data_IF_263592923623
#
_entry.id   IF_263592923623
#
_cell.length_a   1.000
_cell.length_b   1.000
_cell.length_c   1.000
_cell.angle_alpha   90.00
_cell.angle_beta   90.00
_cell.angle_gamma   90.00
#
_symmetry.space_group_name_H-M   'P 1'
#
loop_
_entity.id
_entity.type
_entity.pdbx_description
1 polymer ?
#
# COMPACT_ATOMS: atom_id res chain seq x y z
N UNK A 1 -15.22 2.13 -2.35
CA UNK A 1 -16.28 0.70 -2.45
C UNK A 1 -17.65 0.58 -2.64
N UNK A 2 -18.30 1.02 -1.60
CA UNK A 2 -19.77 1.48 -1.54
C UNK A 2 -20.37 2.04 -3.13
N UNK A 3 -19.31 3.33 -3.48
CA UNK A 3 -19.47 4.48 -4.44
C UNK A 3 -19.28 3.84 -6.11
N UNK A 4 -18.22 2.62 -6.13
CA UNK A 4 -18.31 1.77 -7.19
C UNK A 4 -19.31 0.96 -7.45
N UNK A 5 -19.94 -0.15 -6.22
CA UNK A 5 -21.02 -0.78 -6.76
C UNK A 5 -22.37 -0.03 -7.07
N UNK A 6 -22.69 1.51 -6.87
CA UNK A 6 -23.57 2.15 -6.95
C UNK A 6 -23.66 2.65 -8.39
N UNK A 7 -22.39 2.95 -8.97
CA UNK A 7 -21.80 2.87 -10.42
C UNK A 7 -21.67 1.52 -11.52
N UNK A 8 -22.19 0.55 -10.64
CA UNK A 8 -22.78 -0.78 -11.34
C UNK A 8 -21.10 -1.58 -11.56
N UNK A 9 -20.41 -1.10 -10.76
CA UNK A 9 -19.19 -2.73 -10.65
C UNK A 9 -19.15 -3.22 -9.97
N UNK A 10 -19.42 -4.64 -10.08
CA UNK A 10 -18.94 -5.84 -9.16
C UNK A 10 -17.73 -5.85 -8.36
N UNK A 11 -17.92 -5.76 -7.03
CA UNK A 11 -16.83 -5.86 -5.63
C UNK A 11 -17.02 -6.92 -5.51
N UNK A 12 -15.71 -7.44 -5.23
CA UNK A 12 -15.46 -8.82 -4.10
C UNK A 12 -14.87 -8.36 -2.87
N UNK A 13 -15.55 -8.50 -1.88
CA UNK A 13 -14.26 -8.51 -0.25
C UNK A 13 -13.67 -9.66 -0.34
N UNK A 14 -12.06 -9.78 -0.31
CA UNK A 14 -11.74 -10.59 0.27
C UNK A 14 -11.74 -11.01 1.55
N UNK A 15 -12.30 -12.09 2.04
CA UNK A 15 -12.04 -12.57 3.49
C UNK A 15 -10.43 -12.62 3.89
N UNK A 16 -10.22 -12.58 5.20
CA UNK A 16 -8.90 -12.70 5.98
C UNK A 16 -8.97 -13.91 6.95
N UNK A 17 -7.73 -14.32 7.07
CA UNK A 17 -7.63 -15.35 8.34
C UNK A 17 -7.72 -14.74 9.55
N UNK A 18 -7.26 -15.60 10.61
CA UNK A 18 -7.14 -15.22 11.90
C UNK A 18 -6.38 -13.78 12.64
N UNK A 19 -5.39 -14.39 11.35
CA UNK A 19 -3.97 -12.47 11.68
C UNK A 19 -4.38 -11.67 11.01
N UNK A 20 -5.81 -11.45 10.49
CA UNK A 20 -5.99 -10.23 9.27
C UNK A 20 -5.46 -10.36 7.86
N UNK A 21 -4.80 -11.92 7.58
CA UNK A 21 -3.75 -11.85 6.56
C UNK A 21 -4.80 -12.30 5.32
N UNK A 22 -4.69 -11.70 3.87
CA UNK A 22 -5.96 -12.15 3.15
C UNK A 22 -5.76 -13.92 2.08
N UNK A 23 -6.90 -14.06 2.51
CA UNK A 23 -7.16 -15.74 1.85
C UNK A 23 -6.49 -16.09 0.85
N UNK A 24 -4.99 -16.33 0.36
CA UNK A 24 -4.95 -16.35 -1.23
C UNK A 24 -6.04 -17.54 -1.78
N UNK A 25 -6.32 -18.27 -1.40
CA UNK A 25 -7.53 -19.24 -2.27
C UNK A 25 -8.90 -18.56 -2.56
N UNK A 26 -9.17 -17.73 -1.71
CA UNK A 26 -10.29 -16.80 -1.91
C UNK A 26 -9.91 -15.80 -2.87
N UNK A 27 -8.58 -15.14 -2.94
CA UNK A 27 -8.22 -14.43 -4.08
C UNK A 27 -8.40 -15.12 -5.47
N UNK A 28 -7.86 -15.99 -5.55
CA UNK A 28 -7.45 -17.18 -6.69
C UNK A 28 -8.98 -17.56 -7.09
N UNK A 29 -9.26 -17.84 -6.03
CA UNK A 29 -11.46 -17.95 -6.71
C UNK A 29 -12.43 -16.62 -6.98
N UNK A 30 -11.68 -15.41 -6.57
CA UNK A 30 -12.67 -14.20 -7.04
C UNK A 30 -11.88 -13.53 -8.29
N UNK A 31 -10.84 -13.91 -8.54
CA UNK A 31 -10.02 -13.71 -10.27
C UNK A 31 -10.71 -14.12 -11.29
N UNK A 32 -11.21 -13.26 -11.97
CA UNK A 32 -12.34 -13.56 -13.10
C UNK A 32 -11.33 -12.79 -14.90
N UNK A 33 -11.69 -13.06 -15.76
CA UNK A 33 -11.25 -12.49 -16.79
C UNK A 33 -11.63 -11.40 -17.54
N UNK A 34 -12.61 -10.75 -16.31
CA UNK A 34 -12.94 -9.27 -16.50
C UNK A 34 -12.75 -8.58 -15.50
N UNK A 35 -12.03 -8.80 -14.48
CA UNK A 35 -11.48 -8.16 -13.33
C UNK A 35 -10.60 -7.25 -13.72
N UNK A 36 -10.51 -5.88 -13.41
CA UNK A 36 -10.01 -5.07 -13.94
C UNK A 36 -9.04 -4.17 -13.05
N UNK A 37 -9.16 -4.73 -11.76
CA UNK A 37 -8.58 -3.61 -10.41
C UNK A 37 -8.39 -4.73 -8.94
N UNK A 38 -7.41 -4.91 -8.51
CA UNK A 38 -7.14 -5.94 -7.48
C UNK A 38 -6.74 -4.60 -6.67
N UNK A 39 -7.18 -4.29 -5.19
CA UNK A 39 -6.21 -3.66 -4.26
C UNK A 39 -6.34 -3.94 -2.88
N UNK A 40 -5.09 -3.69 -2.40
CA UNK A 40 -4.75 -4.29 -0.89
C UNK A 40 -4.12 -3.22 -0.32
N UNK A 41 -3.80 -3.27 0.88
CA UNK A 41 -3.32 -2.80 1.80
C UNK A 41 -1.69 -3.40 1.40
N UNK A 42 -0.64 -3.22 2.00
CA UNK A 42 0.63 -3.83 2.15
C UNK A 42 0.60 -4.40 3.92
N UNK A 43 0.21 -3.47 4.32
CA UNK A 43 0.41 -3.47 6.44
C UNK A 43 -0.93 -2.94 6.55
N UNK A 44 -1.64 -3.58 7.24
CA UNK A 44 -2.57 -2.99 7.73
C UNK A 44 -2.76 -1.77 9.31
N UNK A 45 -3.27 -0.66 8.75
CA UNK A 45 -3.24 0.07 10.24
C UNK A 45 -3.35 -0.26 11.31
N UNK A 46 -4.47 -0.92 11.34
CA UNK A 46 -5.04 -1.33 12.57
C UNK A 46 -4.60 -2.50 13.14
N UNK A 47 -4.21 -3.48 12.31
CA UNK A 47 -3.85 -4.82 13.60
C UNK A 47 -2.37 -4.67 12.89
N UNK A 48 -1.85 -4.64 12.36
CA UNK A 48 -0.63 -4.43 11.69
C UNK A 48 0.08 -5.61 10.62
N UNK A 49 -1.29 -6.41 10.14
CA UNK A 49 -1.35 -7.74 9.33
C UNK A 49 -0.61 -6.95 8.29
N UNK A 50 0.59 -8.17 7.90
CA UNK A 50 1.45 -7.80 6.45
C UNK A 50 0.40 -8.76 5.14
N UNK A 51 0.65 -7.97 4.61
CA UNK A 51 -0.12 -9.25 3.11
C UNK A 51 1.02 -9.56 2.41
N UNK A 52 0.83 -10.71 1.88
CA UNK A 52 1.51 -11.03 0.59
C UNK A 52 1.78 -10.53 -0.66
N UNK A 53 1.86 -9.46 -0.46
CA UNK A 53 2.22 -8.58 -1.77
C UNK A 53 2.73 -9.45 -3.06
N UNK A 54 3.48 -9.57 -2.94
CA UNK A 54 4.97 -10.54 -3.85
C UNK A 54 3.69 -12.19 -4.65
N UNK A 55 3.24 -12.62 -3.81
CA UNK A 55 2.81 -13.55 -3.88
C UNK A 55 1.21 -13.68 -4.58
N UNK A 56 0.80 -12.16 -4.05
CA UNK A 56 -1.03 -11.94 -4.45
C UNK A 56 -0.30 -10.74 -5.95
N UNK A 57 0.90 -10.25 -5.80
CA UNK A 57 0.92 -9.71 -7.64
C UNK A 57 1.64 -11.07 -8.52
N UNK A 58 2.14 -11.66 -8.14
CA UNK A 58 2.57 -13.22 -9.13
C UNK A 58 1.39 -13.52 -9.98
N UNK A 59 -0.09 -13.99 -8.80
CA UNK A 59 -1.26 -14.48 -8.74
C UNK A 59 -2.23 -13.68 -9.91
N UNK A 60 -1.94 -12.84 -9.44
CA UNK A 60 -2.75 -11.47 -10.58
C UNK A 60 -2.11 -11.62 -12.33
N UNK A 61 -0.89 -11.90 -11.75
CA UNK A 61 0.12 -11.53 -13.33
C UNK A 61 -0.42 -13.04 -14.25
N UNK A 62 -0.99 -14.09 -13.60
CA UNK A 62 -0.66 -15.50 -14.15
C UNK A 62 -2.48 -15.36 -14.47
N UNK A 63 -2.79 -15.29 -13.75
CA UNK A 63 -4.63 -15.72 -13.72
C UNK A 63 -5.20 -14.42 -14.34
N UNK A 64 -5.22 -13.08 -14.23
CA UNK A 64 -5.59 -12.15 -14.51
C UNK A 64 -4.67 -10.96 -15.41
N UNK A 65 -3.89 -11.18 -15.93
CA UNK A 65 -2.72 -10.32 -16.57
C UNK A 65 -3.50 -8.90 -17.14
N UNK A 66 -4.28 -8.51 -17.28
CA UNK A 66 -4.90 -7.11 -17.73
C UNK A 66 -5.76 -6.58 -16.43
N UNK A 67 -5.66 -7.29 -15.32
CA UNK A 67 -5.98 -6.74 -13.96
C UNK A 67 -4.90 -5.43 -13.89
N UNK A 68 -5.20 -4.73 -12.90
CA UNK A 68 -3.91 -3.35 -12.55
C UNK A 68 -4.24 -3.86 -10.82
N UNK A 69 -3.06 -4.26 -9.82
CA UNK A 69 -2.53 -4.10 -9.26
C UNK A 69 -2.39 -3.03 -8.16
N UNK A 70 -3.46 -2.76 -7.78
CA UNK A 70 -3.42 -1.14 -6.26
C UNK A 70 -2.10 -1.80 -4.93
N UNK A 71 -1.31 -1.51 -4.42
CA UNK A 71 -1.13 -1.42 -3.23
C UNK A 71 -1.01 -0.06 -2.11
N UNK A 72 -1.73 -0.30 -1.47
CA UNK A 72 -1.96 0.87 -0.03
C UNK A 72 -0.37 0.55 0.44
N UNK A 73 0.44 1.34 0.30
CA UNK A 73 1.42 0.99 0.91
C UNK A 73 1.75 2.23 2.18
N UNK A 74 0.88 2.40 2.54
CA UNK A 74 0.73 3.94 3.44
C UNK A 74 1.63 4.07 4.55
N UNK A 75 1.39 2.47 5.52
CA UNK A 75 1.91 2.05 6.75
C UNK A 75 3.54 1.08 6.33
N UNK A 76 3.45 0.64 4.81
CA UNK A 76 4.71 -0.07 4.66
C UNK A 76 5.91 0.83 4.29
N UNK A 77 5.67 2.05 3.96
CA UNK A 77 7.03 2.99 3.14
C UNK A 77 7.69 3.15 4.04
N UNK A 78 8.63 3.13 3.91
CA UNK A 78 10.02 3.11 4.91
C UNK A 78 10.15 2.53 5.71
N UNK A 79 9.40 1.45 6.48
CA UNK A 79 9.78 0.43 7.03
C UNK A 79 10.03 -1.36 6.15
N UNK A 80 9.58 -1.14 4.90
CA UNK A 80 10.04 -2.32 4.00
C UNK A 80 10.39 -1.60 2.90
N UNK A 81 11.37 -2.47 2.49
CA UNK A 81 12.18 -2.39 0.59
C UNK A 81 10.76 -3.01 -0.23
N UNK A 82 10.50 -2.33 -1.18
CA UNK A 82 9.16 -2.22 -1.59
C UNK A 82 9.90 -2.39 -3.20
N UNK A 83 9.14 -3.06 -3.84
CA UNK A 83 9.82 -3.39 -5.32
C UNK A 83 8.99 -3.15 -6.43
N UNK A 84 7.78 -2.24 -6.44
CA UNK A 84 6.65 -2.53 -7.36
C UNK A 84 6.75 -3.25 -8.89
N UNK A 85 8.31 -2.73 -9.31
CA UNK A 85 8.67 -3.94 -10.35
C UNK A 85 8.31 -5.17 -10.63
N UNK A 86 9.20 -5.85 -9.47
CA UNK A 86 9.63 -6.77 -9.70
C UNK A 86 8.11 -8.07 -8.75
N UNK A 87 7.36 -7.17 -8.03
CA UNK A 87 6.31 -7.74 -7.12
C UNK A 87 4.88 -7.07 -8.33
N UNK A 88 4.88 -6.59 -9.64
CA UNK A 88 3.66 -6.64 -10.80
C UNK A 88 2.95 -5.70 -10.15
N UNK A 89 2.98 -4.67 -9.04
CA UNK A 89 2.20 -3.71 -8.41
C UNK A 89 2.21 -2.40 -9.51
N UNK A 90 1.26 -2.52 -9.97
CA UNK A 90 0.99 -1.15 -11.35
C UNK A 90 0.45 0.14 -10.28
N UNK A 91 -0.30 0.26 -9.17
CA UNK A 91 -0.48 1.35 -8.72
C UNK A 91 0.31 1.39 -6.95
N UNK A 92 0.63 2.93 -6.27
CA UNK A 92 0.91 2.59 -4.76
C UNK A 92 1.20 3.40 -4.59
N UNK A 93 0.19 4.01 -3.66
CA UNK A 93 0.12 4.92 -2.78
C UNK A 93 0.75 4.83 -1.43
N UNK A 94 1.22 6.25 -1.06
CA UNK A 94 1.75 6.76 -0.05
C UNK A 94 1.46 7.75 0.41
N UNK A 95 1.69 7.86 1.53
CA UNK A 95 1.22 9.70 2.36
C UNK A 95 2.29 9.77 3.33
N UNK A 96 2.80 11.10 3.39
CA UNK A 96 4.19 12.03 3.82
C UNK A 96 4.11 11.74 5.20
N UNK A 97 2.85 12.21 5.66
CA UNK A 97 2.77 11.77 7.19
C UNK A 97 2.98 10.82 8.32
N UNK A 98 3.10 9.68 7.44
CA UNK A 98 3.45 8.33 8.38
C UNK A 98 4.77 8.13 7.94
N UNK A 99 5.65 8.86 7.57
CA UNK A 99 7.16 9.15 6.97
C UNK A 99 7.88 9.87 7.97
N UNK A 100 7.19 10.79 8.73
CA UNK A 100 7.17 12.15 9.51
C UNK A 100 7.46 13.49 8.60
N UNK A 101 6.63 13.42 7.12
CA UNK A 101 6.93 13.91 6.15
C UNK A 101 5.56 14.83 6.47
N UNK A 102 5.32 16.42 5.85
CA UNK A 102 4.24 17.26 6.59
C UNK A 102 3.08 16.20 5.75
N UNK A 103 1.75 16.68 6.15
CA UNK A 103 -0.05 16.26 6.26
C UNK A 103 -0.02 16.97 5.22
N UNK A 104 -1.38 16.11 4.46
CA UNK A 104 -1.96 16.70 2.78
C UNK A 104 -0.94 16.71 1.92
N UNK A 105 -0.18 15.70 1.83
CA UNK A 105 0.75 15.84 1.11
C UNK A 105 0.99 14.22 0.81
N UNK A 106 1.31 12.88 -0.29
CA UNK A 106 1.54 12.18 -0.79
C UNK A 106 2.08 11.65 -2.20
N UNK A 107 2.40 10.76 -2.57
CA UNK A 107 2.20 10.26 -3.79
C UNK A 107 1.67 9.01 -4.48
N UNK A 108 1.06 9.13 -6.11
CA UNK A 108 0.45 7.78 -6.32
C UNK A 108 1.92 7.43 -7.32
N UNK A 109 2.28 6.24 -7.11
CA UNK A 109 3.49 5.20 -8.27
C UNK A 109 2.62 4.54 -9.09
N UNK A 110 2.70 4.97 -10.56
CA UNK A 110 2.02 4.60 -11.77
C UNK A 110 2.73 3.95 -12.63
N UNK A 111 2.61 2.24 -12.84
CA UNK A 111 3.43 1.57 -13.39
C UNK A 111 2.72 2.27 -15.05
N UNK A 112 4.10 2.48 -15.77
CA UNK A 112 4.14 3.09 -17.47
C UNK A 112 3.58 1.86 -18.05
N UNK A 113 2.72 0.47 -17.40
CA UNK A 113 2.43 -0.11 -18.49
C UNK A 113 0.41 0.22 -18.04
N UNK A 114 0.26 1.08 -16.56
CA UNK A 114 -0.97 1.08 -16.12
C UNK A 114 -1.42 2.50 -16.85
N UNK A 115 -3.10 2.42 -17.52
CA UNK A 115 -3.48 3.26 -18.29
C UNK A 115 -4.89 3.89 -16.76
N UNK A 116 -3.88 5.26 -16.64
CA UNK A 116 -5.15 5.87 -15.54
C UNK A 116 -5.42 7.34 -15.91
N UNK A 117 -6.45 7.25 -15.97
CA UNK A 117 -7.23 8.94 -16.42
C UNK A 117 -7.17 9.49 -15.04
N UNK A 118 -7.07 10.93 -15.47
CA UNK A 118 -6.84 12.10 -14.25
C UNK A 118 -8.38 12.01 -14.15
N UNK A 119 -8.70 12.04 -12.47
CA UNK A 119 -10.06 12.30 -12.02
C UNK A 119 -9.83 14.29 -11.96
N UNK A 120 -8.83 14.98 -11.46
CA UNK A 120 -9.13 16.32 -11.26
C UNK A 120 -8.37 17.29 -12.53
N UNK A 121 -9.03 17.54 -13.63
CA UNK A 121 -8.97 18.44 -14.83
C UNK A 121 -8.34 20.17 -14.37
N UNK A 122 -7.73 20.57 -15.51
CA UNK A 122 -7.71 21.61 -15.91
C UNK A 122 -6.09 22.06 -16.27
N UNK A 123 -5.46 22.22 -15.43
CA UNK A 123 -3.86 22.33 -15.90
C UNK A 123 -3.07 21.37 -16.31
N UNK A 124 -1.71 21.46 -16.82
CA UNK A 124 -0.58 20.53 -16.88
C UNK A 124 0.47 19.67 -15.79
N UNK A 125 -0.26 20.32 -14.91
CA UNK A 125 0.42 19.80 -13.13
C UNK A 125 0.11 18.40 -13.38
N UNK A 126 1.84 17.93 -12.77
CA UNK A 126 1.92 16.50 -12.71
C UNK A 126 1.39 15.16 -14.00
N UNK A 127 2.17 15.85 -14.84
CA UNK A 127 1.97 15.59 -16.48
C UNK A 127 0.61 15.12 -16.95
N UNK A 128 0.03 16.32 -16.00
CA UNK A 128 -1.97 16.49 -16.64
C UNK A 128 -2.59 15.51 -15.88
N UNK A 129 -1.96 14.42 -14.88
CA UNK A 129 -2.67 13.43 -13.77
C UNK A 129 -3.62 14.21 -13.07
N UNK A 130 -2.76 15.41 -12.47
CA UNK A 130 -3.67 16.02 -11.15
C UNK A 130 -3.58 17.50 -11.45
N UNK A 131 -4.28 18.33 -11.75
CA UNK A 131 -4.09 19.79 -12.11
C UNK A 131 -4.72 20.50 -10.97
N UNK A 132 -3.89 21.17 -10.44
CA UNK A 132 -3.61 22.65 -9.61
C UNK A 132 -2.19 22.97 -9.17
N UNK A 133 -2.39 23.90 -8.74
CA UNK A 133 -0.99 24.45 -7.98
C UNK A 133 0.39 23.15 -7.38
N UNK A 134 1.43 23.07 -7.48
CA UNK A 134 2.17 21.83 -7.03
C UNK A 134 2.46 22.57 -5.46
N UNK A 135 1.63 21.87 -4.47
CA UNK A 135 2.26 22.25 -2.79
C UNK A 135 3.99 21.77 -2.99
N UNK A 136 4.37 22.98 -3.40
CA UNK A 136 6.00 22.28 -3.93
C UNK A 136 7.23 22.48 -2.33
N UNK A 137 6.74 23.00 -1.43
CA UNK A 137 6.92 22.87 0.51
C UNK A 137 6.74 21.62 0.65
N UNK A 138 5.50 20.95 0.63
CA UNK A 138 5.16 20.11 0.97
C UNK A 138 5.86 18.50 0.49
N UNK A 139 5.93 18.87 -0.64
CA UNK A 139 6.70 17.74 -1.73
C UNK A 139 8.52 17.72 -1.50
N UNK A 140 8.79 18.98 -1.20
CA UNK A 140 9.88 18.74 -0.67
C UNK A 140 10.34 18.39 1.06
N UNK A 141 9.49 18.79 1.19
CA UNK A 141 9.14 17.85 2.67
C UNK A 141 9.26 16.43 2.84
N UNK A 142 8.43 16.09 1.61
CA UNK A 142 8.18 14.21 1.44
C UNK A 142 9.09 13.54 0.75
N UNK A 143 10.00 14.51 0.45
CA UNK A 143 11.29 14.35 -0.79
C UNK A 143 12.25 13.40 0.51
N UNK A 144 12.45 14.90 1.38
CA UNK A 144 13.25 14.78 2.61
C UNK A 144 12.78 13.51 3.48
N UNK A 145 12.09 13.61 3.92
CA UNK A 145 11.36 12.32 5.10
C UNK A 145 11.33 10.97 4.35
N UNK A 146 11.35 10.99 2.98
CA UNK A 146 11.46 9.78 2.29
C UNK A 146 13.38 9.08 2.32
N UNK A 147 13.82 10.22 1.78
CA UNK A 147 15.71 10.17 1.95
C UNK A 147 15.47 10.01 3.55
N UNK A 148 15.48 10.30 4.59
CA UNK A 148 16.03 10.17 6.06
C UNK A 148 15.37 8.61 6.65
N UNK A 149 13.96 8.42 5.82
CA UNK A 149 14.03 6.74 6.21
C UNK A 149 14.50 6.16 5.96
N UNK A 150 14.86 6.16 4.00
CA UNK A 150 15.84 4.68 3.79
C UNK A 150 17.59 5.15 4.02
N UNK A 151 17.92 6.22 4.80
CA UNK A 151 19.01 5.99 5.50
C UNK A 151 19.33 5.49 6.96
N UNK A 152 20.16 4.44 6.68
CA UNK A 152 20.50 3.21 7.95
C UNK A 152 19.33 2.57 7.99
N UNK A 153 18.62 1.95 6.91
CA UNK A 153 17.53 1.81 6.64
C UNK A 153 17.37 0.57 7.67
N UNK A 154 18.16 -0.58 7.42
CA UNK A 154 17.97 -2.12 8.21
C UNK A 154 18.63 -1.74 9.50
N UNK A 155 19.40 -1.14 10.02
CA UNK A 155 19.81 -0.45 11.35
C UNK A 155 18.73 -0.20 11.97
N UNK A 156 17.32 0.97 11.59
CA UNK A 156 15.99 1.93 11.78
C UNK A 156 15.24 0.37 12.18
N UNK A 157 15.17 -0.29 10.87
CA UNK A 157 14.62 -1.77 11.07
C UNK A 157 14.32 -2.67 12.21
N UNK A 158 15.99 -2.73 12.68
CA UNK A 158 16.13 -3.58 13.69
C UNK A 158 15.89 -3.20 15.06
N UNK A 159 15.80 -1.83 15.00
CA UNK A 159 15.61 -1.35 16.45
C UNK A 159 14.36 -1.10 16.64
N UNK A 160 13.14 -1.28 15.56
CA UNK A 160 11.98 -1.38 15.87
C UNK A 160 11.43 -2.51 16.36
N UNK A 161 12.01 -3.90 15.83
CA UNK A 161 12.10 -5.18 16.07
C UNK A 161 12.22 -5.49 18.09
N UNK A 162 13.38 -4.91 18.05
CA UNK A 162 13.88 -4.68 19.67
C UNK A 162 13.16 -3.97 19.77
N UNK A 163 12.40 -2.72 19.88
CA UNK A 163 11.74 -2.46 20.71
C UNK A 163 10.05 -2.92 20.76
N UNK A 164 9.62 -3.36 20.10
CA UNK A 164 8.39 -4.62 19.69
C UNK A 164 8.54 -5.89 20.67
N UNK A 165 10.18 -6.48 20.45
CA UNK A 165 10.21 -7.61 21.40
C UNK A 165 10.43 -7.69 22.81
N UNK A 166 10.81 -6.61 23.22
CA UNK A 166 10.42 -5.97 24.42
C UNK A 166 8.90 -5.57 25.09
N UNK A 167 8.37 -4.63 23.90
CA UNK A 167 7.11 -4.56 24.67
C UNK A 167 6.29 -5.39 24.99
N UNK A 168 6.69 -7.58 24.03
CA UNK A 168 5.55 -8.00 23.85
C UNK A 168 6.31 -8.97 24.78
N UNK A 169 7.54 -8.87 25.52
CA UNK A 169 8.03 -9.58 26.83
C UNK A 169 7.39 -9.13 27.60
N UNK A 170 7.35 -7.85 27.75
CA UNK A 170 6.67 -6.71 29.10
C UNK A 170 5.15 -7.45 29.44
N UNK A 171 4.67 -7.05 27.69
CA UNK A 171 2.99 -7.62 28.17
C UNK A 171 2.92 -8.66 28.41
N UNK A 172 3.53 -10.32 27.92
CA UNK A 172 2.92 -11.19 28.69
C UNK A 172 3.30 -11.40 30.10
N UNK A 173 4.08 -11.01 30.80
CA UNK A 173 3.74 -11.24 32.13
C UNK A 173 2.54 -10.14 32.65
N UNK A 174 1.99 -10.16 32.43
CA UNK A 174 0.56 -9.42 32.41
C UNK A 174 -0.68 -10.60 32.10
N UNK A 175 -1.03 -10.42 33.19
CA UNK A 175 -2.06 -12.08 33.62
C UNK A 175 -3.65 -11.63 32.54
N UNK A 176 -3.93 -12.52 31.57
CA UNK A 176 -5.06 -12.29 30.94
C UNK A 176 -5.01 -11.36 29.46
N UNK A 177 -3.14 -11.10 29.35
CA UNK A 177 -2.59 -10.17 27.86
C UNK A 177 -2.56 -11.36 27.27
N UNK A 178 -3.01 -11.70 25.93
CA UNK A 178 -2.96 -12.18 24.68
C UNK A 178 -2.25 -11.56 23.78
N UNK A 179 -1.29 -11.47 23.43
CA UNK A 179 -0.13 -11.29 22.70
C UNK A 179 -0.12 -11.59 20.96
#
# INVERSE_FOLDING_TARGET
>A
VAFLQEQGFEVTILPVDGHGVVKLDALEKALRPDTILVSTMMVNNETGAVMPVEKIGAMIQEKCPKALYHVDAIQAFGKYRIYPKKWNIHLLSVSSHKIHGPKGVGFLYINSKAKVQPLILGGGQQNGMRSGTDNVPGIAGLGVAAKMMYQNFDEKVEHLYQLKERMAEGLSKIDDVVI
#
